data_IF_320288672280
#
_entry.id   IF_320288672280
#
_cell.length_a   1.000
_cell.length_b   1.000
_cell.length_c   1.000
_cell.angle_alpha   90.00
_cell.angle_beta   90.00
_cell.angle_gamma   90.00
#
_symmetry.space_group_name_H-M   'P 1'
#
loop_
_entity.id
_entity.type
_entity.pdbx_description
1 polymer ?
#
# COMPACT_ATOMS: atom_id res chain seq x y z
N UNK A 1 14.56 -13.34 -21.02
CA UNK A 1 14.08 -14.99 -21.04
C UNK A 1 13.22 -14.94 -19.65
N UNK A 2 13.46 -15.05 -18.41
CA UNK A 2 12.39 -15.34 -17.51
C UNK A 2 11.08 -14.70 -17.82
N UNK A 3 10.97 -13.31 -17.73
CA UNK A 3 9.51 -12.99 -18.04
C UNK A 3 8.65 -12.79 -18.76
N UNK A 4 9.43 -13.86 -19.71
CA UNK A 4 8.74 -14.54 -21.02
C UNK A 4 8.08 -15.86 -20.84
N UNK A 5 8.67 -16.80 -19.59
CA UNK A 5 8.51 -17.96 -19.83
C UNK A 5 7.18 -17.63 -18.46
N UNK A 6 7.34 -16.87 -18.05
CA UNK A 6 6.31 -16.26 -16.58
C UNK A 6 5.23 -15.80 -17.31
N UNK A 7 5.26 -14.78 -18.18
CA UNK A 7 3.97 -14.43 -19.37
C UNK A 7 3.42 -15.68 -20.06
N UNK A 8 4.02 -16.68 -20.22
CA UNK A 8 3.28 -17.84 -20.65
C UNK A 8 2.42 -18.72 -19.90
N UNK A 9 3.21 -18.57 -18.39
CA UNK A 9 2.90 -19.00 -17.59
C UNK A 9 1.56 -19.00 -16.91
N UNK A 10 1.19 -17.48 -16.74
CA UNK A 10 0.12 -16.78 -16.12
C UNK A 10 -0.75 -16.70 -16.84
N UNK A 11 -0.71 -16.86 -18.08
CA UNK A 11 -1.83 -17.04 -18.74
C UNK A 11 -2.37 -18.80 -19.53
N UNK A 12 -1.83 -19.39 -18.37
CA UNK A 12 -1.82 -20.80 -18.63
C UNK A 12 -3.43 -21.07 -18.10
N UNK A 13 -4.64 -22.19 -18.74
CA UNK A 13 -5.78 -22.29 -18.05
C UNK A 13 -5.88 -22.62 -16.77
N UNK A 14 -4.68 -23.37 -15.89
CA UNK A 14 -5.46 -23.87 -15.05
C UNK A 14 -4.96 -22.77 -13.86
N UNK A 15 -5.74 -22.67 -13.18
CA UNK A 15 -5.63 -21.62 -12.07
C UNK A 15 -4.14 -21.89 -11.01
N UNK A 16 -3.88 -23.33 -10.45
CA UNK A 16 -2.72 -23.72 -9.89
C UNK A 16 -1.65 -22.51 -10.38
N UNK A 17 -1.14 -23.41 -12.14
CA UNK A 17 0.06 -23.36 -12.42
C UNK A 17 0.40 -21.34 -12.58
N UNK A 18 -1.08 -20.52 -12.82
CA UNK A 18 -0.72 -19.16 -12.58
C UNK A 18 -0.51 -18.84 -11.69
N UNK A 19 -0.70 -19.40 -10.36
CA UNK A 19 -0.35 -18.64 -8.95
C UNK A 19 1.11 -19.28 -8.77
N UNK A 20 1.38 -20.57 -9.19
CA UNK A 20 2.35 -20.80 -8.88
C UNK A 20 3.92 -20.54 -9.72
N UNK A 21 3.24 -19.80 -10.96
CA UNK A 21 4.41 -19.42 -11.69
C UNK A 21 4.16 -17.76 -10.73
N UNK A 22 3.32 -17.13 -10.73
CA UNK A 22 3.78 -15.99 -9.78
C UNK A 22 4.92 -15.85 -8.67
N UNK A 23 4.50 -17.31 -8.05
CA UNK A 23 4.90 -17.37 -6.32
C UNK A 23 6.19 -17.40 -6.82
N UNK A 24 6.68 -18.03 -7.32
CA UNK A 24 8.21 -18.30 -8.22
C UNK A 24 8.54 -17.16 -8.03
N UNK A 25 8.45 -16.29 -9.01
CA UNK A 25 9.03 -15.03 -9.46
C UNK A 25 8.76 -13.67 -8.38
N UNK A 26 7.71 -13.98 -7.08
CA UNK A 26 8.09 -13.59 -5.97
C UNK A 26 9.25 -13.67 -5.77
N UNK A 27 9.63 -15.35 -5.22
CA UNK A 27 10.64 -15.68 -4.50
C UNK A 27 11.82 -15.23 -5.37
N UNK A 28 12.14 -15.09 -6.08
CA UNK A 28 13.23 -14.61 -7.20
C UNK A 28 13.16 -13.17 -7.26
N UNK A 29 12.37 -12.11 -7.26
CA UNK A 29 12.10 -10.76 -6.62
C UNK A 29 12.79 -10.51 -5.61
N UNK A 30 12.37 -11.07 -4.43
CA UNK A 30 12.45 -10.90 -2.59
C UNK A 30 13.59 -10.29 -2.20
N UNK A 31 14.97 -11.37 -2.62
CA UNK A 31 16.71 -11.12 -2.22
C UNK A 31 16.51 -10.10 -2.94
N UNK A 32 17.02 -9.84 -4.05
CA UNK A 32 17.36 -8.24 -4.77
C UNK A 32 16.95 -8.31 -6.67
N UNK A 33 16.46 -7.28 -6.91
CA UNK A 33 15.64 -7.53 -8.17
C UNK A 33 16.66 -7.07 -9.42
N UNK A 34 18.35 -7.31 -8.79
CA UNK A 34 19.38 -6.82 -9.25
C UNK A 34 19.67 -8.17 -11.17
N UNK A 35 18.55 -8.88 -10.53
CA UNK A 35 18.19 -9.80 -12.03
C UNK A 35 17.83 -9.15 -13.18
N UNK A 36 17.06 -8.20 -13.20
CA UNK A 36 16.17 -7.32 -14.09
C UNK A 36 17.39 -6.07 -14.95
N UNK A 37 18.20 -6.72 -16.45
CA UNK A 37 19.03 -5.77 -16.96
C UNK A 37 17.98 -5.03 -17.64
N UNK A 38 18.23 -3.61 -17.85
CA UNK A 38 17.69 -2.54 -18.74
C UNK A 38 17.00 -3.26 -20.23
N UNK A 39 17.16 -4.07 -20.32
CA UNK A 39 16.69 -5.09 -21.60
C UNK A 39 15.47 -5.62 -21.46
N UNK A 40 15.61 -6.35 -20.04
CA UNK A 40 14.22 -7.05 -19.74
C UNK A 40 13.49 -6.02 -19.11
N UNK A 41 13.14 -4.68 -19.24
CA UNK A 41 12.00 -3.51 -18.93
C UNK A 41 11.17 -3.70 -19.80
N UNK A 42 11.91 -3.81 -21.50
CA UNK A 42 10.55 -3.76 -22.69
C UNK A 42 9.54 -4.81 -22.26
N UNK A 43 10.02 -6.08 -21.94
CA UNK A 43 9.17 -7.17 -21.40
C UNK A 43 8.37 -6.65 -20.22
N UNK A 44 8.56 -6.01 -19.51
CA UNK A 44 7.97 -6.35 -18.24
C UNK A 44 6.64 -5.55 -18.34
N UNK A 45 6.31 -3.96 -18.85
CA UNK A 45 5.65 -3.32 -19.04
C UNK A 45 3.93 -4.31 -20.17
N UNK A 46 4.36 -5.10 -20.83
CA UNK A 46 3.19 -5.97 -21.31
C UNK A 46 2.96 -7.15 -20.36
N UNK A 47 3.65 -7.28 -19.20
CA UNK A 47 3.60 -8.61 -18.31
C UNK A 47 2.87 -7.63 -17.11
N UNK A 48 3.12 -6.33 -16.19
CA UNK A 48 2.36 -5.92 -15.31
C UNK A 48 1.34 -5.43 -15.64
N UNK A 49 0.72 -5.39 -17.81
CA UNK A 49 -0.48 -5.21 -17.52
C UNK A 49 -1.34 -6.59 -17.60
N UNK A 50 -0.90 -7.89 -17.60
CA UNK A 50 -1.10 -9.11 -17.60
C UNK A 50 -1.64 -9.63 -16.25
N UNK A 51 -0.78 -9.00 -15.39
CA UNK A 51 -1.08 -8.75 -13.85
C UNK A 51 -2.35 -8.36 -13.33
N UNK A 52 -2.26 -6.93 -13.53
CA UNK A 52 -3.29 -5.81 -13.50
C UNK A 52 -4.71 -6.89 -14.24
N UNK A 53 -4.57 -7.14 -15.13
CA UNK A 53 -5.84 -7.74 -15.41
C UNK A 53 -6.29 -9.22 -15.01
N UNK A 54 -5.47 -9.83 -14.50
CA UNK A 54 -5.81 -10.82 -13.45
C UNK A 54 -6.14 -10.36 -11.98
N UNK A 55 -5.32 -9.66 -11.41
CA UNK A 55 -5.96 -9.04 -9.98
C UNK A 55 -7.03 -8.31 -10.08
N UNK A 56 -7.73 -7.85 -11.29
CA UNK A 56 -9.04 -6.91 -11.48
C UNK A 56 -10.29 -8.06 -11.41
N UNK A 57 -10.05 -8.87 -12.01
CA UNK A 57 -10.80 -9.99 -12.73
C UNK A 57 -11.79 -11.43 -11.66
N UNK A 58 -13.16 -10.63 -11.27
CA UNK A 58 -13.87 -11.23 -10.35
C UNK A 58 -13.87 -13.01 -10.36
N UNK A 59 -13.98 -13.16 -11.57
CA UNK A 59 -13.91 -14.51 -11.98
C UNK A 59 -12.42 -15.36 -11.82
N UNK A 60 -11.49 -14.93 -11.53
CA UNK A 60 -10.24 -15.51 -11.21
C UNK A 60 -10.28 -16.07 -9.83
N UNK A 61 -9.65 -16.77 -9.39
CA UNK A 61 -9.70 -17.04 -7.86
C UNK A 61 -9.10 -15.96 -6.44
N UNK A 62 -9.19 -16.11 -5.86
CA UNK A 62 -9.02 -15.25 -4.79
C UNK A 62 -7.58 -15.20 -4.38
N UNK A 63 -6.73 -16.28 -4.61
CA UNK A 63 -5.37 -16.47 -4.07
C UNK A 63 -4.52 -16.15 -5.25
N UNK A 64 -4.76 -16.47 -6.63
CA UNK A 64 -4.53 -15.69 -7.71
C UNK A 64 -4.46 -14.18 -8.17
N UNK A 65 -5.92 -13.54 -7.48
CA UNK A 65 -5.85 -11.97 -7.51
C UNK A 65 -4.74 -11.56 -6.84
N UNK A 66 -4.32 -12.21 -5.22
CA UNK A 66 -4.12 -11.36 -4.38
C UNK A 66 -2.33 -12.07 -4.88
N UNK A 67 -1.68 -13.02 -5.25
CA UNK A 67 -0.27 -13.05 -5.61
C UNK A 67 -0.05 -12.67 -6.96
N UNK A 68 -1.07 -11.85 -7.98
CA UNK A 68 -0.60 -10.88 -8.76
C UNK A 68 -0.58 -9.45 -8.50
N UNK A 69 -1.71 -9.05 -7.28
CA UNK A 69 -1.20 -7.63 -6.36
C UNK A 69 0.00 -7.75 -5.66
N UNK A 70 0.48 -8.81 -5.09
CA UNK A 70 1.85 -8.75 -4.46
C UNK A 70 3.01 -9.18 -5.47
N UNK A 71 3.05 -9.89 -6.74
CA UNK A 71 3.54 -9.34 -8.06
C UNK A 71 3.87 -8.17 -8.21
N UNK A 72 2.82 -7.50 -8.42
CA UNK A 72 2.73 -6.30 -8.84
C UNK A 72 3.15 -5.45 -8.06
N UNK A 73 3.51 -5.33 -6.40
CA UNK A 73 3.97 -4.72 -5.38
C UNK A 73 5.15 -4.77 -5.40
N UNK A 74 5.79 -5.70 -5.71
CA UNK A 74 7.32 -6.37 -5.80
C UNK A 74 7.73 -5.49 -6.76
N UNK A 75 7.48 -5.63 -8.29
CA UNK A 75 7.52 -5.09 -9.54
C UNK A 75 7.85 -3.48 -9.95
N UNK A 76 6.48 -2.85 -8.80
CA UNK A 76 7.03 -1.73 -8.56
C UNK A 76 7.68 -1.09 -7.53
N UNK A 77 7.85 -1.74 -6.44
CA UNK A 77 8.76 -1.72 -5.36
C UNK A 77 10.53 -1.55 -6.22
N UNK A 78 10.59 -2.43 -6.97
CA UNK A 78 11.94 -2.67 -8.00
C UNK A 78 12.18 -2.30 -8.94
N UNK A 79 11.32 -1.51 -9.87
CA UNK A 79 11.22 -1.85 -11.25
C UNK A 79 10.64 -0.47 -11.61
N UNK A 80 9.89 0.18 -10.24
CA UNK A 80 9.75 1.56 -10.68
C UNK A 80 10.31 3.06 -11.38
N UNK A 81 12.01 2.35 -10.91
CA UNK A 81 12.85 3.44 -11.62
C UNK A 81 13.24 3.41 -13.04
N UNK A 82 12.70 2.62 -13.78
CA UNK A 82 13.08 1.69 -15.00
C UNK A 82 11.83 2.06 -15.88
N UNK A 83 10.71 2.23 -15.39
CA UNK A 83 9.72 2.32 -16.22
C UNK A 83 9.04 3.25 -16.16
N UNK A 84 7.88 3.82 -17.10
CA UNK A 84 7.30 5.11 -17.15
C UNK A 84 6.49 4.95 -15.98
N UNK A 85 5.98 6.06 -15.65
CA UNK A 85 4.82 6.84 -15.36
C UNK A 85 3.68 6.11 -15.23
N UNK A 86 3.37 6.11 -16.96
CA UNK A 86 2.12 5.42 -17.44
C UNK A 86 2.37 3.94 -17.11
N UNK A 87 2.93 3.22 -17.35
CA UNK A 87 2.73 2.13 -16.67
C UNK A 87 2.28 1.83 -15.12
N UNK A 88 2.88 2.58 -14.21
CA UNK A 88 2.87 2.72 -12.75
C UNK A 88 1.02 2.95 -12.53
N UNK A 89 0.94 4.23 -12.98
CA UNK A 89 -0.58 5.20 -12.89
C UNK A 89 -1.97 3.70 -12.86
N UNK A 90 -1.74 2.79 -13.75
CA UNK A 90 -3.16 2.09 -14.36
C UNK A 90 -2.92 1.19 -12.51
N UNK A 91 -1.96 0.56 -12.33
CA UNK A 91 -2.03 -0.31 -11.03
C UNK A 91 -2.05 0.40 -9.72
N UNK A 92 -1.81 1.64 -9.66
CA UNK A 92 -1.95 2.37 -8.58
C UNK A 92 -3.54 2.57 -8.43
N UNK A 93 -4.26 3.05 -9.80
CA UNK A 93 -5.38 3.19 -10.10
C UNK A 93 -6.42 1.57 -9.85
N UNK A 94 -6.22 0.91 -9.94
CA UNK A 94 -6.75 -0.46 -9.67
C UNK A 94 -6.58 -0.91 -8.26
N UNK A 95 -5.48 -0.62 -7.67
CA UNK A 95 -5.34 -0.99 -6.22
C UNK A 95 -6.61 -0.01 -5.23
N UNK A 96 -6.39 1.71 -5.93
CA UNK A 96 -7.63 2.29 -5.02
C UNK A 96 -9.36 1.70 -5.43
N UNK A 97 -9.08 1.20 -6.77
CA UNK A 97 -10.83 0.97 -7.11
C UNK A 97 -11.04 -0.23 -5.88
N UNK A 98 -9.81 -1.58 -5.80
CA UNK A 98 -9.97 -2.56 -4.85
C UNK A 98 -9.89 -2.23 -3.49
N UNK A 99 -9.60 -1.39 -2.90
CA UNK A 99 -9.40 -0.44 -1.64
C UNK A 99 -10.76 -0.10 -1.27
N UNK A 100 -11.31 0.99 -2.43
CA UNK A 100 -12.40 1.41 -2.43
C UNK A 100 -13.55 0.68 -2.67
N UNK A 101 -13.63 -0.58 -2.99
CA UNK A 101 -15.04 -1.69 -3.25
C UNK A 101 -15.05 -2.27 -1.71
N UNK A 102 -16.23 -1.91 -1.15
CA UNK A 102 -16.30 -3.02 -0.28
C UNK A 102 -16.35 -4.18 0.18
N UNK A 103 -15.26 -4.91 -0.45
CA UNK A 103 -15.09 -6.34 -0.37
C UNK A 103 -14.59 -6.80 0.94
N UNK A 104 -15.40 -8.11 1.03
CA UNK A 104 -14.60 -9.01 1.98
C UNK A 104 -13.60 -9.51 2.24
N UNK A 105 -12.91 -9.51 1.30
CA UNK A 105 -11.81 -9.81 0.56
C UNK A 105 -10.45 -9.14 1.66
N UNK A 106 -10.55 -9.11 2.51
CA UNK A 106 -9.40 -8.56 3.91
C UNK A 106 -7.99 -8.44 3.19
N UNK A 107 -7.31 -10.06 3.11
CA UNK A 107 -6.53 -10.48 2.03
C UNK A 107 -5.82 -9.30 0.69
N UNK A 108 -6.80 -9.22 -0.07
CA UNK A 108 -6.87 -8.14 -1.48
C UNK A 108 -6.69 -7.02 -0.97
N UNK A 109 -7.21 -6.28 -0.12
CA UNK A 109 -6.92 -5.21 0.48
C UNK A 109 -6.01 -4.85 0.65
N UNK A 110 -5.33 -5.92 2.24
CA UNK A 110 -3.37 -5.71 2.58
C UNK A 110 -3.09 -5.56 1.41
N UNK A 111 -2.97 -6.19 0.34
CA UNK A 111 -2.36 -6.49 -0.83
C UNK A 111 -2.50 -4.89 -1.61
N UNK A 112 -3.81 -4.37 -1.99
CA UNK A 112 -3.31 -3.17 -2.63
C UNK A 112 -3.55 -1.94 -1.31
N UNK A 113 -3.56 -2.03 -0.41
CA UNK A 113 -2.56 -0.44 0.75
C UNK A 113 -1.09 -0.85 -0.01
N UNK A 114 -0.33 -2.05 0.32
CA UNK A 114 0.92 -2.63 -0.35
C UNK A 114 1.01 -2.11 -1.45
N UNK A 115 0.30 -2.18 -2.36
CA UNK A 115 0.90 -2.09 -4.06
C UNK A 115 0.66 -0.57 -4.12
N UNK A 116 -0.33 -0.05 -3.44
CA UNK A 116 -0.49 1.75 -3.04
C UNK A 116 0.71 2.39 -2.68
N UNK A 117 1.46 1.63 -1.44
CA UNK A 117 2.61 1.66 -0.72
C UNK A 117 3.70 2.30 -1.48
N UNK A 118 3.96 1.57 -2.62
CA UNK A 118 4.91 1.29 -3.36
C UNK A 118 4.54 2.48 -4.70
N UNK A 119 3.36 2.24 -4.91
CA UNK A 119 3.29 3.14 -6.23
C UNK A 119 3.19 4.85 -6.38
N UNK A 120 2.91 5.15 -4.86
CA UNK A 120 3.16 6.55 -4.37
C UNK A 120 5.02 6.70 -4.39
N UNK A 121 5.40 6.02 -3.84
CA UNK A 121 6.88 6.19 -4.09
C UNK A 121 6.92 6.18 -5.23
N UNK A 122 6.92 5.66 -6.32
CA UNK A 122 7.57 5.77 -7.84
C UNK A 122 6.40 6.69 -8.58
N UNK A 123 5.56 7.19 -7.97
CA UNK A 123 4.89 8.21 -9.10
C UNK A 123 4.89 9.58 -8.33
N UNK A 124 5.25 9.76 -6.85
CA UNK A 124 4.92 10.55 -6.19
C UNK A 124 4.07 11.90 -6.68
N UNK A 125 4.40 13.17 -7.09
CA UNK A 125 2.97 13.98 -7.06
C UNK A 125 2.28 13.53 -8.30
N UNK A 126 2.36 12.41 -9.25
CA UNK A 126 1.35 12.16 -9.67
C UNK A 126 -0.03 10.87 -9.28
N UNK A 127 0.67 10.51 -8.09
CA UNK A 127 -0.69 9.72 -6.89
C UNK A 127 -1.56 10.76 -6.49
N UNK A 128 -1.24 11.81 -6.34
CA UNK A 128 -1.96 12.55 -5.82
C UNK A 128 -3.92 12.82 -6.14
N UNK A 129 -3.80 12.64 -7.81
CA UNK A 129 -4.88 12.32 -8.57
C UNK A 129 -6.32 11.54 -7.91
N UNK A 130 -5.67 9.96 -7.19
CA UNK A 130 -6.23 9.10 -6.22
C UNK A 130 -6.39 9.66 -4.98
N UNK A 131 -5.99 10.45 -4.17
CA UNK A 131 -5.65 10.78 -3.10
C UNK A 131 -6.73 11.31 -2.23
N UNK A 132 -7.78 11.84 -3.28
CA UNK A 132 -9.38 12.12 -2.78
C UNK A 132 -9.96 10.92 -2.32
N UNK A 133 -10.10 9.73 -2.81
CA UNK A 133 -10.16 8.30 -3.06
C UNK A 133 -9.75 7.54 -1.59
N UNK A 134 -8.20 7.56 -1.86
CA UNK A 134 -8.05 6.63 -1.02
C UNK A 134 -7.46 7.21 0.72
N UNK A 135 -7.33 8.36 1.16
CA UNK A 135 -7.49 9.28 2.60
C UNK A 135 -8.44 8.39 3.09
N UNK A 136 -9.67 8.73 2.38
CA UNK A 136 -11.03 8.66 3.48
C UNK A 136 -10.72 7.13 3.61
N UNK A 137 -10.61 6.22 2.59
CA UNK A 137 -10.89 4.50 2.86
C UNK A 137 -9.58 4.38 3.89
N UNK A 138 -7.96 4.91 3.81
CA UNK A 138 -7.13 4.85 4.73
C UNK A 138 -7.77 4.89 6.01
N UNK A 139 -7.97 6.73 6.09
CA UNK A 139 -8.80 6.79 7.45
C UNK A 139 -9.73 5.43 8.36
N UNK A 140 -10.80 5.10 7.10
CA UNK A 140 -11.70 4.55 7.82
C UNK A 140 -11.21 2.94 8.40
N UNK A 141 -10.04 2.36 7.48
CA UNK A 141 -9.57 1.32 8.49
C UNK A 141 -8.42 1.66 9.82
N UNK A 142 -7.96 2.88 9.83
CA UNK A 142 -7.41 2.90 11.39
C UNK A 142 -8.42 2.87 12.08
N UNK A 143 -9.75 3.18 11.72
CA UNK A 143 -10.48 3.49 12.56
C UNK A 143 -11.64 1.93 13.13
N UNK A 144 -11.29 1.37 12.05
CA UNK A 144 -12.05 -0.18 12.54
C UNK A 144 -11.38 -0.95 13.90
N UNK A 145 -12.37 -0.94 14.45
CA UNK A 145 -12.14 -1.49 15.76
C UNK A 145 -11.80 -3.22 15.65
N UNK A 146 -12.24 -4.16 14.95
CA UNK A 146 -11.79 -5.71 14.54
C UNK A 146 -10.56 -5.48 13.74
N UNK A 147 -10.40 -4.46 13.22
CA UNK A 147 -9.20 -4.57 11.72
C UNK A 147 -7.67 -5.55 12.27
N UNK A 148 -7.38 -6.74 11.55
CA UNK A 148 -6.62 -7.42 11.57
C UNK A 148 -5.71 -6.51 11.47
N UNK A 149 -4.64 -7.10 13.02
CA UNK A 149 -3.16 -6.42 12.31
C UNK A 149 -2.36 -6.26 11.63
N UNK A 150 -2.42 -7.34 10.82
CA UNK A 150 -2.03 -7.14 9.56
C UNK A 150 -2.64 -5.67 8.33
N UNK A 151 -3.29 -5.83 8.52
CA UNK A 151 -4.57 -4.65 7.77
C UNK A 151 -4.05 -3.29 7.92
N UNK A 152 -3.94 -3.44 9.35
CA UNK A 152 -3.30 -1.95 10.24
C UNK A 152 -2.13 -1.91 9.84
N UNK A 153 -1.25 -2.89 10.05
CA UNK A 153 0.27 -2.57 9.95
C UNK A 153 0.26 -2.46 7.99
N UNK A 154 -0.39 -2.71 7.08
CA UNK A 154 -0.58 -2.54 5.55
C UNK A 154 -0.86 -0.94 5.94
N UNK A 155 -2.24 -0.35 6.19
CA UNK A 155 -2.97 0.84 6.48
C UNK A 155 -1.73 2.15 6.79
N UNK A 156 -0.85 1.84 8.30
CA UNK A 156 0.03 2.46 8.62
C UNK A 156 1.34 2.30 7.17
N UNK A 157 1.69 1.51 7.24
CA UNK A 157 2.38 1.56 5.82
C UNK A 157 2.32 2.23 4.87
N UNK A 158 1.29 2.10 4.19
CA UNK A 158 0.54 3.36 3.28
C UNK A 158 0.55 4.86 3.75
N UNK A 159 0.15 4.93 4.86
CA UNK A 159 0.38 6.48 5.58
C UNK A 159 1.46 6.64 5.28
N UNK A 160 2.85 5.99 6.33
CA UNK A 160 4.01 6.58 6.19
C UNK A 160 4.34 7.02 4.93
N UNK A 161 4.25 6.16 3.66
CA UNK A 161 4.63 6.59 2.79
C UNK A 161 3.92 7.68 1.84
N UNK A 162 2.89 7.57 2.24
CA UNK A 162 2.64 9.15 1.62
C UNK A 162 2.32 10.20 2.13
N UNK A 163 2.99 10.31 3.58
CA UNK A 163 3.06 11.42 4.21
C UNK A 163 4.70 11.63 3.75
N UNK A 164 5.47 10.71 3.72
CA UNK A 164 6.74 10.83 2.94
C UNK A 164 7.06 11.62 1.93
N UNK A 165 6.34 11.20 0.54
CA UNK A 165 6.46 11.57 -0.55
C UNK A 165 5.07 12.61 -1.04
N UNK A 166 4.55 12.85 -0.61
CA UNK A 166 3.52 14.12 -0.96
C UNK A 166 2.75 14.35 0.07
N UNK A 167 3.85 14.62 1.59
CA UNK A 167 3.19 15.82 2.07
C UNK A 167 2.56 16.67 2.23
N UNK A 168 2.73 17.62 1.17
CA UNK A 168 2.09 18.92 0.20
C UNK A 168 0.57 18.67 0.86
N UNK A 169 -0.12 17.72 0.19
CA UNK A 169 -1.50 17.35 -0.22
C UNK A 169 -2.15 16.65 1.07
N UNK A 170 -1.48 16.83 1.57
CA UNK A 170 -2.42 15.77 3.34
C UNK A 170 -2.38 16.91 4.24
N UNK A 171 -2.83 18.45 3.88
CA UNK A 171 -3.36 18.81 4.72
C UNK A 171 -5.21 18.62 4.73
N UNK A 172 -5.41 18.31 4.19
CA UNK A 172 -6.88 18.39 4.64
C UNK A 172 -7.31 17.02 4.92
N UNK A 173 -6.41 16.77 5.56
CA UNK A 173 -6.69 15.06 5.77
C UNK A 173 -5.77 15.20 7.35
N UNK A 174 -4.89 16.01 7.60
CA UNK A 174 -4.08 15.94 8.84
C UNK A 174 -4.67 15.98 10.10
N UNK A 175 -5.88 16.30 10.20
CA UNK A 175 -6.31 16.30 11.44
C UNK A 175 -7.39 14.72 11.90
N UNK A 176 -7.47 14.35 10.46
CA UNK A 176 -7.98 13.15 10.77
C UNK A 176 -6.93 11.78 10.98
N UNK A 177 -5.79 12.14 10.48
CA UNK A 177 -4.54 11.14 10.36
C UNK A 177 -4.05 10.91 12.18
N UNK A 178 -4.18 12.36 12.63
CA UNK A 178 -3.22 13.17 14.06
C UNK A 178 -3.93 12.17 15.01
N UNK A 179 -5.52 12.24 14.97
CA UNK A 179 -6.66 11.74 15.86
C UNK A 179 -6.16 10.01 15.64
N UNK A 180 -6.20 9.66 14.46
CA UNK A 180 -6.05 7.87 14.26
C UNK A 180 -4.92 7.63 15.04
N UNK A 181 -3.53 8.35 14.71
CA UNK A 181 -1.97 7.98 15.66
C UNK A 181 -2.33 7.83 16.72
N UNK A 182 -3.04 9.35 17.46
CA UNK A 182 -3.27 9.40 19.05
C UNK A 182 -3.94 8.57 19.87
N UNK A 183 -5.27 8.11 18.64
CA UNK A 183 -5.97 6.88 19.54
C UNK A 183 -5.37 5.55 19.44
N UNK A 184 -4.78 5.02 18.08
CA UNK A 184 -4.13 3.73 17.55
C UNK A 184 -2.89 3.30 18.87
N UNK A 185 -2.04 4.43 18.95
CA UNK A 185 -1.06 4.76 20.34
C UNK A 185 -1.67 4.61 21.60
N UNK A 186 -2.53 5.37 22.15
CA UNK A 186 -3.32 4.85 23.52
C UNK A 186 -4.18 3.79 23.88
N UNK A 187 -4.43 2.83 22.55
CA UNK A 187 -4.87 1.46 22.49
C UNK A 187 -4.08 0.39 22.87
N UNK A 188 -2.86 0.81 22.55
CA UNK A 188 -1.51 -0.17 22.09
C UNK A 188 -0.57 0.04 23.44
N UNK A 189 -0.39 1.29 24.37
CA UNK A 189 -0.17 1.03 25.47
C UNK A 189 -0.58 0.40 26.14
N UNK A 190 -1.92 0.40 26.62
CA UNK A 190 -2.79 -0.40 27.35
C UNK A 190 -3.01 -1.89 26.98
N UNK A 191 -2.45 -1.83 25.81
CA UNK A 191 -2.56 -3.99 25.25
C UNK A 191 -0.65 -4.71 25.86
N UNK A 192 -1.11 -5.46 25.62
CA UNK A 192 0.15 -6.36 26.31
C UNK A 192 1.35 -6.68 25.60
N UNK A 193 2.01 -5.51 25.06
CA UNK A 193 3.76 -5.65 24.43
C UNK A 193 4.09 -6.68 23.20
N UNK A 194 3.05 -7.63 22.33
CA UNK A 194 3.67 -8.63 21.03
C UNK A 194 3.50 -7.67 20.05
N UNK A 195 3.53 -6.59 20.15
CA UNK A 195 3.66 -6.12 18.55
C UNK A 195 4.69 -5.27 18.44
N UNK A 196 6.17 -5.50 18.21
CA UNK A 196 7.09 -4.59 18.07
C UNK A 196 7.11 -3.69 16.86
N UNK A 197 6.73 -4.57 15.36
CA UNK A 197 6.83 -4.02 14.06
C UNK A 197 5.52 -2.46 13.72
N UNK A 198 4.59 -3.24 14.43
CA UNK A 198 3.27 -2.23 14.00
C UNK A 198 3.85 -0.67 14.84
N UNK A 199 4.28 -1.08 16.61
CA UNK A 199 4.81 -0.05 17.34
C UNK A 199 5.86 0.95 16.43
N UNK A 200 7.00 -0.32 16.42
CA UNK A 200 7.72 0.60 15.23
C UNK A 200 7.57 1.23 13.84
N UNK A 201 6.13 0.84 13.62
CA UNK A 201 6.22 1.93 12.14
C UNK A 201 5.32 2.76 12.86
N UNK A 202 4.62 2.80 13.66
CA UNK A 202 3.47 4.12 14.09
C UNK A 202 4.16 5.19 14.82
N UNK A 203 5.71 4.74 15.43
CA UNK A 203 6.65 5.44 15.56
C UNK A 203 7.38 6.33 14.71
N UNK A 204 7.65 5.71 13.62
CA UNK A 204 7.92 6.58 12.20
C UNK A 204 6.76 7.33 11.53
N UNK A 205 5.46 7.22 11.87
CA UNK A 205 4.61 8.00 11.21
C UNK A 205 4.55 9.29 12.15
N UNK A 206 4.37 8.84 13.18
CA UNK A 206 4.68 10.42 14.27
C UNK A 206 5.81 11.25 14.01
N UNK A 207 6.73 10.50 13.91
CA UNK A 207 8.34 11.14 13.52
C UNK A 207 8.48 11.86 12.30
N UNK A 208 7.74 11.00 10.88
CA UNK A 208 7.37 11.92 10.37
C UNK A 208 6.45 12.90 10.10
N UNK A 209 4.64 12.82 10.69
CA UNK A 209 3.95 13.69 11.13
C UNK A 209 4.96 15.01 11.66
N UNK A 210 5.60 14.91 12.94
CA UNK A 210 6.09 16.06 13.33
C UNK A 210 7.16 16.85 12.51
N UNK A 211 8.14 16.14 11.54
CA UNK A 211 8.86 16.51 10.51
C UNK A 211 7.86 17.25 9.30
N UNK A 212 6.91 17.31 9.42
CA UNK A 212 5.77 17.43 8.07
C UNK A 212 5.17 18.29 8.55
N UNK A 213 4.42 18.72 9.37
CA UNK A 213 3.33 19.76 10.11
C UNK A 213 4.32 20.90 10.99
N UNK A 214 3.91 21.71 10.48
CA UNK A 214 4.46 22.71 11.39
C UNK A 214 3.95 23.12 12.44
N UNK A 215 4.51 23.24 13.72
CA UNK A 215 4.03 23.39 14.96
C UNK A 215 3.22 24.21 15.20
N UNK A 216 2.40 25.22 14.58
CA UNK A 216 1.52 26.02 14.57
C UNK A 216 0.50 25.23 14.03
N UNK A 217 -0.06 24.66 13.30
CA UNK A 217 -0.87 24.11 12.88
C UNK A 217 -1.25 22.58 13.83
N UNK A 218 -0.12 21.65 14.20
CA UNK A 218 -0.49 20.96 14.79
C UNK A 218 -0.50 21.31 16.36
N UNK A 219 -0.15 22.37 16.84
CA UNK A 219 -0.45 22.84 18.51
C UNK A 219 -2.22 23.11 18.84
N UNK A 220 -2.74 24.24 17.60
CA UNK A 220 -4.12 24.42 17.81
C UNK A 220 -4.35 23.08 17.71
N UNK A 221 -4.57 22.38 16.65
CA UNK A 221 -5.58 21.47 16.37
C UNK A 221 -5.30 19.92 17.67
N UNK A 222 -4.26 19.94 18.58
CA UNK A 222 -3.90 19.39 19.55
C UNK A 222 -5.15 19.66 20.71
N UNK A 223 -5.15 20.88 20.71
CA UNK A 223 -5.72 21.69 21.62
C UNK A 223 -7.46 22.26 21.46
N UNK A 224 -7.65 21.95 20.12
CA UNK A 224 -9.10 22.71 19.63
C UNK A 224 -9.57 20.78 20.25
N UNK A 225 -9.43 20.16 19.58
CA UNK A 225 -10.10 18.69 19.60
C UNK A 225 -10.29 17.73 21.07
N UNK A 226 -10.97 18.20 21.52
CA UNK A 226 -11.35 16.95 22.91
C UNK A 226 -11.13 15.85 22.67
N UNK A 227 -11.36 15.25 21.91
CA UNK A 227 -10.68 13.46 21.50
C UNK A 227 -9.72 13.63 21.82
N UNK A 228 -8.68 14.13 20.98
CA UNK A 228 -7.21 14.21 21.00
C UNK A 228 -6.81 14.16 22.57
N UNK A 229 -7.51 14.64 23.53
CA UNK A 229 -7.23 15.65 24.78
C UNK A 229 -7.48 14.31 25.16
N UNK A 230 -8.70 13.50 25.17
CA UNK A 230 -8.84 11.86 25.75
C UNK A 230 -8.13 10.96 25.28
N UNK A 231 -7.06 11.07 24.27
CA UNK A 231 -6.68 9.73 23.99
C UNK A 231 -4.75 10.41 24.89
N UNK A 232 -4.41 11.05 25.20
CA UNK A 232 -3.18 11.61 25.99
C UNK A 232 -3.38 11.85 27.32
N UNK A 233 -4.34 11.25 27.78
CA UNK A 233 -4.53 11.19 29.22
C UNK A 233 -4.96 9.74 29.96
#
# INVERSE_FOLDING_TARGET
MLIEVAKKLVNSQLPLVRCRAMEILCAKLQPNANFFSKENVKSLEPFMAILLKRARKSKEPSDNRQTALFTLHLLTKFMAPQVSNEVVLPVLSAAVDLICKDTTETKLVIQALLVVSESVVALKAHAVIHLGQIMPAIIKFWNEDQASDHLLLATVTATHKLLENVPQFLSPYLEPLVCCVCCLSSRKENGSVKESRLIMRLSIVQDTLVKHVEPRVLIPMMMEHRHIRHCLK
#
